data_IF_350196396916
#
_entry.id   IF_350196396916
#
_cell.length_a   1.000
_cell.length_b   1.000
_cell.length_c   1.000
_cell.angle_alpha   90.00
_cell.angle_beta   90.00
_cell.angle_gamma   90.00
#
_symmetry.space_group_name_H-M   'P 1'
#
loop_
_entity.id
_entity.type
_entity.pdbx_description
1 polymer ?
#
# COMPACT_ATOMS: atom_id res chain seq x y z
N UNK A 1 12.91 -10.65 -29.75
CA UNK A 1 11.83 -9.56 -29.99
C UNK A 1 11.70 -8.34 -29.44
N UNK A 2 11.96 -7.13 -29.81
CA UNK A 2 11.89 -5.61 -28.96
C UNK A 2 11.00 -4.80 -28.73
N UNK A 3 11.03 -4.76 -27.47
CA UNK A 3 10.10 -3.86 -27.08
C UNK A 3 10.32 -2.24 -27.71
N UNK A 4 9.37 -1.88 -28.59
CA UNK A 4 9.57 -0.62 -29.30
C UNK A 4 9.20 0.05 -27.83
N UNK A 5 10.22 1.01 -27.41
CA UNK A 5 9.88 1.83 -25.86
C UNK A 5 9.33 3.13 -27.05
N UNK A 6 8.18 3.90 -27.19
CA UNK A 6 7.56 4.60 -27.16
C UNK A 6 8.49 6.13 -27.20
N UNK A 7 8.74 7.01 -27.90
CA UNK A 7 9.65 7.31 -28.01
C UNK A 7 9.41 9.09 -26.87
N UNK A 8 7.79 8.86 -27.53
CA UNK A 8 7.25 10.21 -26.42
C UNK A 8 7.39 9.87 -24.87
N UNK A 9 7.17 8.45 -24.57
CA UNK A 9 7.28 8.51 -22.87
C UNK A 9 8.52 8.61 -22.00
N UNK A 10 9.63 8.01 -23.29
CA UNK A 10 11.25 8.15 -22.85
C UNK A 10 11.37 9.75 -22.37
N UNK A 11 10.98 10.24 -23.18
CA UNK A 11 10.92 11.75 -22.90
C UNK A 11 10.17 12.88 -21.72
N UNK A 12 9.31 12.42 -22.00
CA UNK A 12 8.37 12.87 -20.54
C UNK A 12 8.81 12.30 -19.49
N UNK A 13 9.53 11.00 -19.26
CA UNK A 13 9.90 10.63 -18.09
C UNK A 13 11.70 11.53 -17.74
N UNK A 14 12.27 11.52 -18.87
CA UNK A 14 13.28 12.18 -18.78
C UNK A 14 12.75 13.97 -18.17
N UNK A 15 12.31 14.72 -19.39
CA UNK A 15 11.79 15.84 -18.40
C UNK A 15 11.26 16.23 -16.94
N UNK A 16 11.02 15.00 -16.76
CA UNK A 16 10.08 14.98 -15.39
C UNK A 16 11.60 14.87 -14.40
N UNK A 17 12.14 14.05 -14.34
CA UNK A 17 13.78 13.97 -14.21
C UNK A 17 14.57 15.32 -13.98
N UNK A 18 14.67 15.98 -14.83
CA UNK A 18 15.45 17.30 -14.55
C UNK A 18 14.47 18.65 -13.77
N UNK A 19 12.87 17.89 -14.10
CA UNK A 19 12.09 19.21 -13.01
C UNK A 19 12.24 19.14 -11.75
N UNK A 20 12.66 17.46 -11.43
CA UNK A 20 12.66 16.88 -9.94
C UNK A 20 14.08 17.54 -9.65
N UNK A 21 14.88 17.62 -10.59
CA UNK A 21 16.57 17.68 -10.25
C UNK A 21 16.75 19.23 -8.95
N UNK A 22 17.88 18.62 -8.20
CA UNK A 22 17.67 19.59 -7.14
C UNK A 22 16.23 20.21 -6.02
N UNK A 23 15.23 19.13 -6.23
CA UNK A 23 14.06 19.19 -4.96
C UNK A 23 14.49 18.22 -4.38
N UNK A 24 13.60 18.05 -3.13
CA UNK A 24 13.93 16.61 -2.29
C UNK A 24 12.39 16.06 -2.54
N UNK A 25 12.82 15.29 -3.56
CA UNK A 25 11.75 14.66 -4.70
C UNK A 25 12.89 13.60 -5.33
N UNK A 26 12.97 12.06 -5.29
CA UNK A 26 13.28 11.08 -6.14
C UNK A 26 12.72 10.51 -7.36
N UNK A 27 12.77 10.53 -8.48
CA UNK A 27 11.93 9.42 -9.18
C UNK A 27 13.06 8.72 -9.77
N UNK A 28 12.64 7.07 -9.71
CA UNK A 28 13.48 6.27 -10.13
C UNK A 28 13.05 5.15 -11.17
N UNK A 29 13.17 5.62 -12.45
CA UNK A 29 12.77 4.49 -13.50
C UNK A 29 13.27 3.41 -13.31
N UNK A 30 13.14 2.34 -12.78
CA UNK A 30 14.19 1.01 -12.40
C UNK A 30 13.52 0.35 -11.57
N UNK A 31 12.80 -0.96 -11.61
CA UNK A 31 12.91 -1.70 -10.80
C UNK A 31 14.05 -2.78 -10.27
N UNK A 32 14.22 -2.56 -9.05
CA UNK A 32 15.39 -3.14 -7.93
C UNK A 32 14.73 -3.50 -7.03
N UNK A 33 14.69 -4.53 -6.73
CA UNK A 33 13.96 -5.73 -5.48
C UNK A 33 14.62 -5.48 -4.29
N UNK A 34 15.67 -5.37 -4.02
CA UNK A 34 16.81 -4.32 -2.65
C UNK A 34 16.41 -3.13 -3.03
N UNK A 35 16.67 -2.39 -3.42
CA UNK A 35 16.14 -0.58 -3.83
C UNK A 35 14.66 -0.58 -3.06
N UNK A 36 13.90 -1.85 -3.41
CA UNK A 36 12.25 -1.31 -3.05
C UNK A 36 11.91 -1.75 -2.05
N UNK A 37 12.84 -3.09 -0.87
CA UNK A 37 12.89 -3.67 0.49
C UNK A 37 13.19 -1.91 1.27
N UNK A 38 14.47 -1.35 0.87
CA UNK A 38 14.67 0.03 1.63
C UNK A 38 14.10 1.34 1.54
N UNK A 39 13.23 1.12 0.41
CA UNK A 39 11.87 2.24 -0.09
C UNK A 39 11.46 2.21 0.98
N UNK A 40 10.45 0.74 1.41
CA UNK A 40 9.52 0.41 1.94
C UNK A 40 10.18 0.69 3.93
N UNK A 41 11.50 -0.04 3.81
CA UNK A 41 12.04 -0.01 5.69
C UNK A 41 12.50 1.96 5.74
N UNK A 42 12.46 2.75 4.62
CA UNK A 42 12.77 3.53 4.90
C UNK A 42 11.87 4.92 5.07
N UNK A 43 10.46 4.57 4.61
CA UNK A 43 9.85 5.25 4.65
C UNK A 43 8.79 5.46 5.53
N UNK A 44 8.14 6.32 6.00
CA UNK A 44 7.04 6.80 7.32
C UNK A 44 5.60 6.62 6.34
N UNK A 45 5.49 6.58 5.07
CA UNK A 45 3.96 6.77 4.53
C UNK A 45 4.35 6.02 2.92
N UNK A 46 3.50 5.17 2.66
CA UNK A 46 3.24 4.39 1.29
C UNK A 46 2.44 4.75 0.73
N UNK A 47 2.04 5.30 -0.39
CA UNK A 47 0.80 6.20 -0.93
C UNK A 47 0.23 5.05 -2.04
N UNK A 48 -0.87 4.61 -1.53
CA UNK A 48 -1.54 3.43 -2.47
C UNK A 48 -2.55 4.36 -3.16
N UNK A 49 -2.81 3.11 -4.51
CA UNK A 49 -4.01 3.45 -5.45
C UNK A 49 -5.17 2.53 -4.52
N UNK A 50 -5.04 1.93 -4.16
CA UNK A 50 -5.96 0.74 -3.79
C UNK A 50 -5.30 0.08 -2.33
N UNK A 51 -6.88 -0.33 -1.42
CA UNK A 51 -6.19 -1.71 -0.91
C UNK A 51 -6.35 -2.67 -1.12
N UNK A 52 -6.85 -3.34 -2.02
CA UNK A 52 -6.80 -4.19 -3.04
C UNK A 52 -6.02 -4.42 -3.68
N UNK A 53 -4.95 -4.90 -3.90
CA UNK A 53 -3.69 -4.99 -4.58
C UNK A 53 -3.60 -6.42 -4.68
N UNK A 54 -4.27 -7.38 -5.28
CA UNK A 54 -3.78 -8.38 -5.19
C UNK A 54 -2.35 -8.82 -6.23
N UNK A 55 -1.80 -8.10 -6.93
CA UNK A 55 -0.66 -8.76 -7.36
C UNK A 55 0.79 -7.65 -6.65
N UNK A 56 0.66 -6.48 -6.17
CA UNK A 56 2.12 -6.03 -5.70
C UNK A 56 1.88 -5.77 -4.10
N UNK A 57 0.45 -5.82 -3.84
CA UNK A 57 0.12 -6.73 -2.33
C UNK A 57 0.83 -5.05 -1.56
N UNK A 58 0.86 -3.68 -2.32
CA UNK A 58 1.94 -2.83 -1.70
C UNK A 58 1.35 -2.45 -0.26
N UNK A 59 0.26 -2.23 0.16
CA UNK A 59 -0.37 -1.79 1.73
C UNK A 59 0.16 -2.87 2.41
N UNK A 60 0.04 -4.20 2.48
CA UNK A 60 0.78 -5.23 3.31
C UNK A 60 2.47 -4.98 3.41
N UNK A 61 2.60 -4.97 2.32
CA UNK A 61 4.40 -4.44 2.34
C UNK A 61 4.51 -3.51 3.11
N UNK A 62 4.09 -1.98 3.19
CA UNK A 62 4.20 -0.99 4.00
C UNK A 62 3.83 -1.43 5.20
N UNK A 63 3.03 -1.84 5.72
CA UNK A 63 2.87 -2.51 7.47
C UNK A 63 3.78 -3.23 7.67
N UNK A 64 3.88 -3.94 7.02
CA UNK A 64 5.32 -5.57 7.49
C UNK A 64 6.38 -4.37 7.35
N UNK A 65 6.98 -3.31 6.97
CA UNK A 65 8.47 -2.82 6.48
C UNK A 65 8.05 -1.38 8.11
N UNK A 66 7.09 -1.16 8.46
CA UNK A 66 6.82 0.28 9.43
C UNK A 66 6.07 1.11 8.50
N UNK A 67 5.59 1.17 7.75
CA UNK A 67 5.32 2.10 6.86
C UNK A 67 4.09 2.00 6.73
N UNK A 68 2.57 3.57 7.22
CA UNK A 68 1.25 3.42 6.87
C UNK A 68 1.29 3.65 5.78
N UNK A 69 0.17 2.51 5.04
CA UNK A 69 -0.78 2.80 3.99
C UNK A 69 -1.38 3.80 3.46
N UNK A 70 -1.31 4.66 3.00
CA UNK A 70 -2.00 6.24 2.80
C UNK A 70 -3.10 6.06 1.93
N UNK A 71 -4.18 6.03 1.25
CA UNK A 71 -4.85 5.90 0.40
C UNK A 71 -4.42 7.12 -0.50
N UNK A 72 -4.13 7.59 -2.24
CA UNK A 72 -4.20 8.50 -3.21
C UNK A 72 -5.70 8.51 -3.01
N UNK A 73 -6.47 9.62 -2.34
CA UNK A 73 -7.68 10.48 -2.49
C UNK A 73 -7.12 11.59 -3.80
N UNK A 74 -7.65 11.20 -4.71
CA UNK A 74 -8.06 11.68 -5.66
C UNK A 74 -9.69 12.36 -5.74
N UNK A 75 -9.81 14.13 -5.56
CA UNK A 75 -10.86 14.47 -5.53
C UNK A 75 -12.70 13.94 -6.10
N UNK A 76 -11.94 12.90 -7.30
CA UNK A 76 -12.87 12.19 -8.29
C UNK A 76 -13.03 11.10 -7.61
N UNK A 77 -12.24 10.43 -6.66
CA UNK A 77 -11.88 9.25 -6.16
C UNK A 77 -13.47 8.79 -4.97
N UNK A 78 -13.45 10.20 -4.39
CA UNK A 78 -14.26 10.15 -2.99
C UNK A 78 -15.73 9.73 -3.60
N UNK A 79 -15.99 9.57 -4.94
CA UNK A 79 -17.20 9.03 -5.21
C UNK A 79 -17.45 7.96 -6.26
N UNK A 80 -16.16 7.07 -6.31
CA UNK A 80 -16.59 5.62 -5.97
C UNK A 80 -16.74 4.91 -5.00
N UNK A 81 -18.42 5.05 -4.29
CA UNK A 81 -18.41 4.39 -3.11
C UNK A 81 -17.57 3.33 -3.49
N UNK A 82 -16.51 2.83 -1.86
CA UNK A 82 -16.55 0.94 -1.69
C UNK A 82 -17.62 1.08 -2.24
N UNK A 83 -17.79 -0.07 -2.84
CA UNK A 83 -19.65 -0.93 -2.55
C UNK A 83 -18.96 -1.53 -1.52
N UNK A 84 -19.96 -1.20 -0.35
CA UNK A 84 -19.47 -2.41 0.74
C UNK A 84 -19.98 -3.83 -0.19
N UNK A 85 -19.46 -4.38 -0.79
CA UNK A 85 -19.32 -5.82 -0.51
C UNK A 85 -18.85 -6.28 0.81
N UNK A 86 -20.03 -6.75 1.17
CA UNK A 86 -20.06 -7.26 2.68
C UNK A 86 -18.87 -8.17 3.05
N UNK A 87 -17.74 -7.63 2.44
CA UNK A 87 -16.42 -8.53 3.47
C UNK A 87 -16.04 -8.14 4.52
N UNK A 88 -17.22 -8.50 5.32
CA UNK A 88 -17.07 -8.35 6.25
C UNK A 88 -16.02 -9.27 7.08
N UNK A 89 -15.22 -8.34 8.26
CA UNK A 89 -14.24 -9.59 8.72
C UNK A 89 -12.99 -9.89 8.94
N UNK A 90 -12.70 -9.23 7.28
CA UNK A 90 -10.82 -10.24 7.43
C UNK A 90 -10.49 -8.96 8.22
N UNK A 91 -9.11 -9.63 8.78
CA UNK A 91 -7.97 -9.38 9.70
C UNK A 91 -7.43 -8.18 8.86
N UNK A 92 -7.04 -7.93 7.60
CA UNK A 92 -6.63 -6.85 6.93
C UNK A 92 -7.66 -5.80 6.88
N UNK A 93 -8.86 -5.83 7.00
CA UNK A 93 -9.49 -5.09 6.50
C UNK A 93 -9.46 -4.18 8.35
N UNK A 94 -9.83 -4.91 9.11
CA UNK A 94 -9.95 -3.74 10.27
C UNK A 94 -8.62 -3.31 10.71
N UNK A 95 -7.35 -3.75 10.44
CA UNK A 95 -6.20 -3.16 10.53
C UNK A 95 -5.85 -1.80 9.46
N UNK A 96 -5.87 -1.55 8.49
CA UNK A 96 -6.60 -0.78 7.05
C UNK A 96 -7.36 0.48 7.77
N UNK A 97 -8.59 -0.15 7.88
CA UNK A 97 -9.19 0.75 8.67
C UNK A 97 -9.08 2.09 10.23
N UNK A 98 -7.82 1.26 10.70
CA UNK A 98 -7.16 2.45 11.45
C UNK A 98 -6.26 3.59 10.44
N UNK A 99 -5.93 3.51 9.33
CA UNK A 99 -5.67 4.31 8.24
C UNK A 99 -6.38 4.63 7.06
N UNK A 100 -7.38 4.21 6.88
CA UNK A 100 -8.15 3.94 5.66
C UNK A 100 -8.62 5.05 5.40
N UNK A 101 -9.20 5.83 6.75
CA UNK A 101 -9.97 6.93 6.77
C UNK A 101 -8.61 8.32 6.66
N UNK A 102 -7.58 7.71 6.90
CA UNK A 102 -7.16 9.32 6.69
C UNK A 102 -6.08 9.86 5.10
N UNK A 103 -6.43 11.34 5.47
CA UNK A 103 -5.53 11.82 4.49
C UNK A 103 -4.13 12.07 4.60
N UNK A 104 -3.66 12.54 3.25
CA UNK A 104 -2.07 12.65 3.54
C UNK A 104 -1.62 13.75 4.23
N UNK A 105 -2.59 14.61 4.30
CA UNK A 105 -2.25 16.30 5.64
C UNK A 105 -2.28 15.68 7.03
N UNK A 106 -3.38 14.63 7.29
CA UNK A 106 -3.40 14.05 8.41
C UNK A 106 -2.94 13.57 8.88
N UNK A 107 -2.43 12.42 7.93
CA UNK A 107 -0.68 11.74 8.34
C UNK A 107 0.16 12.26 8.94
N UNK A 108 0.36 13.30 7.87
CA UNK A 108 1.46 14.25 7.94
C UNK A 108 1.57 14.91 9.36
N UNK A 109 0.08 15.64 9.49
CA UNK A 109 -0.03 16.24 11.00
C UNK A 109 -0.12 15.38 11.94
N UNK A 110 -0.33 14.03 12.18
CA UNK A 110 -0.01 13.45 13.22
C UNK A 110 1.33 12.60 13.40
N UNK A 111 1.97 12.09 12.91
CA UNK A 111 3.53 12.30 12.59
C UNK A 111 4.06 13.53 13.12
N UNK A 112 4.15 14.44 12.91
CA UNK A 112 4.42 15.87 13.69
C UNK A 112 4.14 16.28 15.16
N UNK A 113 2.27 15.66 15.54
CA UNK A 113 1.95 16.55 16.41
C UNK A 113 1.90 15.23 17.27
N UNK A 114 1.76 14.23 17.22
CA UNK A 114 1.62 12.71 18.03
C UNK A 114 2.60 11.91 17.78
N UNK A 115 3.23 11.82 17.86
CA UNK A 115 4.80 10.70 16.78
C UNK A 115 4.63 9.63 18.09
N UNK A 116 4.60 9.69 19.51
CA UNK A 116 4.20 8.17 20.36
C UNK A 116 3.13 7.54 19.83
N UNK A 117 2.07 8.03 19.48
CA UNK A 117 0.61 7.53 19.09
C UNK A 117 0.71 6.85 17.72
N UNK A 118 1.21 7.73 16.51
CA UNK A 118 1.67 7.47 15.42
C UNK A 118 3.01 5.87 15.30
N UNK A 119 4.11 6.28 16.64
CA UNK A 119 4.43 4.51 16.57
C UNK A 119 3.94 3.96 16.99
N UNK A 120 3.25 3.91 17.92
CA UNK A 120 2.30 2.73 18.64
C UNK A 120 1.49 2.24 17.81
N UNK A 121 0.60 2.58 16.62
CA UNK A 121 -0.36 2.69 15.55
C UNK A 121 0.27 1.46 14.55
N UNK A 122 2.02 2.07 14.10
CA UNK A 122 2.61 1.65 13.20
C UNK A 122 3.12 -0.14 13.89
N UNK A 123 3.35 0.42 15.14
CA UNK A 123 3.97 -0.90 15.78
C UNK A 123 2.60 -1.93 16.17
N UNK A 124 1.61 -1.61 16.52
CA UNK A 124 0.26 -2.84 16.48
C UNK A 124 0.71 -3.20 15.18
N UNK A 125 0.44 -2.62 14.13
CA UNK A 125 0.41 -3.01 12.28
C UNK A 125 1.47 -4.37 12.31
N UNK A 126 2.49 -4.01 12.66
CA UNK A 126 3.90 -4.97 12.65
C UNK A 126 3.53 -6.52 13.04
N UNK A 127 2.74 -6.44 14.43
CA UNK A 127 2.37 -7.84 15.21
C UNK A 127 1.22 -8.49 14.39
N UNK A 128 0.79 -7.91 13.31
CA UNK A 128 -0.91 -8.66 12.82
C UNK A 128 -0.33 -9.92 11.81
N UNK A 129 -0.77 -11.09 12.03
CA UNK A 129 -0.50 -12.18 11.16
C UNK A 129 -1.17 -11.82 9.98
N UNK A 130 0.06 -11.49 9.03
CA UNK A 130 -0.97 -11.43 7.45
C UNK A 130 0.33 -12.50 6.69
N UNK A 131 0.27 -13.55 7.42
CA UNK A 131 1.48 -14.56 6.77
C UNK A 131 0.19 -15.91 5.60
N UNK A 132 0.82 -16.78 5.35
CA UNK A 132 -0.16 -17.58 4.19
C UNK A 132 -0.48 -18.73 5.37
N UNK A 133 -0.09 -18.69 6.65
CA UNK A 133 -0.36 -20.20 7.86
C UNK A 133 -1.41 -19.43 8.59
N UNK A 134 -1.77 -17.59 8.72
CA UNK A 134 -3.15 -17.46 9.43
C UNK A 134 -4.00 -17.51 8.39
N UNK A 135 -5.14 -16.81 8.83
CA UNK A 135 -6.48 -16.88 8.10
C UNK A 135 -6.83 -17.27 7.06
N UNK A 136 -5.86 -17.16 6.14
CA UNK A 136 -5.48 -17.83 4.39
C UNK A 136 -5.99 -19.23 4.88
N UNK A 137 -4.91 -19.79 5.38
CA UNK A 137 -4.99 -21.42 5.62
C UNK A 137 -6.53 -21.92 5.94
N UNK A 138 -7.03 -22.04 6.62
CA UNK A 138 -8.01 -22.29 7.12
C UNK A 138 -9.39 -21.93 6.49
N UNK A 139 -9.65 -20.72 5.75
CA UNK A 139 -10.52 -20.31 4.84
C UNK A 139 -10.25 -21.45 3.48
N UNK A 140 -9.57 -21.46 3.20
CA UNK A 140 -8.88 -22.23 1.78
C UNK A 140 -9.42 -23.52 1.83
N UNK A 141 -8.60 -24.26 2.97
CA UNK A 141 -9.23 -25.80 3.48
C UNK A 141 -10.90 -26.07 3.54
N UNK A 142 -11.36 -25.21 4.17
CA UNK A 142 -12.99 -24.92 4.03
C UNK A 142 -13.51 -24.98 3.15
N UNK A 143 -13.33 -24.30 2.42
CA UNK A 143 -13.94 -23.63 0.62
C UNK A 143 -13.66 -24.90 0.17
N UNK A 144 -12.53 -25.41 -0.51
CA UNK A 144 -12.18 -26.99 -0.77
C UNK A 144 -13.05 -28.25 -0.12
N UNK A 145 -12.74 -28.17 0.79
CA UNK A 145 -14.30 -29.26 1.50
C UNK A 145 -15.62 -28.99 1.27
N UNK A 146 -15.60 -28.03 1.04
CA UNK A 146 -17.13 -27.62 0.90
C UNK A 146 -17.96 -27.80 -0.58
N UNK A 147 -16.63 -27.60 -1.34
CA UNK A 147 -17.26 -28.23 -2.57
C UNK A 147 -17.07 -29.80 -3.09
N UNK A 148 -16.15 -30.69 -2.40
CA UNK A 148 -16.21 -32.09 -2.33
C UNK A 148 -17.45 -32.94 -1.66
N UNK A 149 -18.58 -31.97 -1.23
CA UNK A 149 -19.63 -32.49 -0.46
C UNK A 149 -20.80 -32.23 -1.46
N UNK A 150 -20.55 -31.63 -2.28
CA UNK A 150 -21.58 -31.02 -3.80
C UNK A 150 -20.99 -32.29 -4.78
#
# INVERSE_FOLDING_TARGET
>A
MGVSRLPSIDNALQSLSEELEGKNVRFINKYDEALSHLIFGGSEIILCHTYEDPVLQVPLKAIRYGAAPILVTSIERRFRHFVEHDFGSTQFFKYISAFSNMSLMQAVDEIRNMPSEWSRKIEEAMLEDFTWDAECYNVHISAYESLKNL
#
